data_IF_439335494300
#
_entry.id   IF_439335494300
#
_cell.length_a   1.000
_cell.length_b   1.000
_cell.length_c   1.000
_cell.angle_alpha   90.00
_cell.angle_beta   90.00
_cell.angle_gamma   90.00
#
_symmetry.space_group_name_H-M   'P 1'
#
loop_
_entity.id
_entity.type
_entity.pdbx_description
1 polymer ?
#
# COMPACT_ATOMS: atom_id res chain seq x y z
N UNK A 1 -12.81 12.44 6.62
CA UNK A 1 -13.93 12.01 5.29
C UNK A 1 -13.38 10.67 5.44
N UNK A 2 -13.59 9.23 5.10
CA UNK A 2 -13.42 8.05 4.92
C UNK A 2 -13.19 8.03 3.12
N UNK A 3 -12.07 7.72 2.96
CA UNK A 3 -12.20 6.94 1.25
C UNK A 3 -11.84 6.14 1.09
N UNK A 4 -12.14 5.70 -0.88
CA UNK A 4 -11.43 4.14 -0.90
C UNK A 4 -11.46 4.21 -2.64
N UNK A 5 -10.63 3.28 -3.01
CA UNK A 5 -10.18 3.13 -4.44
C UNK A 5 -11.55 2.50 -4.95
N UNK A 6 -12.77 3.24 -5.58
CA UNK A 6 -14.04 2.52 -6.03
C UNK A 6 -13.01 1.71 -7.89
N UNK A 7 -13.22 0.21 -7.78
CA UNK A 7 -13.65 -0.25 -8.84
C UNK A 7 -14.49 0.23 -10.53
N UNK A 8 -14.40 0.81 -11.32
CA UNK A 8 -14.97 1.21 -12.35
C UNK A 8 -15.27 0.42 -13.42
N UNK A 9 -14.36 -0.48 -14.00
CA UNK A 9 -14.34 -1.56 -15.04
C UNK A 9 -15.65 -2.48 -14.70
N UNK A 10 -15.45 -3.16 -15.74
CA UNK A 10 -16.17 -4.62 -15.97
C UNK A 10 -15.38 -5.70 -15.43
N UNK A 11 -15.83 -6.12 -14.40
CA UNK A 11 -15.07 -7.62 -14.02
C UNK A 11 -15.20 -9.14 -15.23
N UNK A 12 -15.84 -8.69 -15.86
CA UNK A 12 -15.53 -9.94 -17.18
C UNK A 12 -14.42 -9.37 -17.65
N UNK A 13 -13.70 -8.36 -17.63
CA UNK A 13 -12.68 -7.82 -18.60
C UNK A 13 -11.07 -8.20 -17.47
N UNK A 14 -11.28 -8.16 -16.25
CA UNK A 14 -10.19 -8.48 -15.63
C UNK A 14 -9.41 -9.61 -16.17
N UNK A 15 -10.08 -11.18 -16.22
CA UNK A 15 -9.46 -12.09 -16.66
C UNK A 15 -8.38 -12.43 -18.07
N UNK A 16 -9.19 -11.07 -19.08
CA UNK A 16 -8.00 -10.94 -19.99
C UNK A 16 -7.22 -10.22 -20.02
N UNK A 17 -7.32 -9.50 -18.92
CA UNK A 17 -5.96 -8.90 -18.35
C UNK A 17 -4.94 -9.22 -17.48
N UNK A 18 -4.85 -10.80 -17.43
CA UNK A 18 -4.24 -11.32 -16.18
C UNK A 18 -4.74 -11.67 -14.91
N UNK A 19 -5.64 -11.13 -14.27
CA UNK A 19 -5.89 -11.10 -13.26
C UNK A 19 -6.06 -12.64 -13.01
N UNK A 20 -6.29 -12.79 -11.85
CA UNK A 20 -7.19 -14.66 -11.35
C UNK A 20 -7.95 -14.34 -10.88
N UNK A 21 -9.51 -14.50 -10.76
CA UNK A 21 -10.19 -15.25 -9.97
C UNK A 21 -10.50 -15.87 -8.73
N UNK A 22 -10.51 -15.41 -8.00
CA UNK A 22 -10.57 -16.53 -6.43
C UNK A 22 -11.75 -16.19 -5.23
N UNK A 23 -12.79 -17.34 -5.35
CA UNK A 23 -13.59 -16.98 -3.92
C UNK A 23 -13.12 -17.63 -2.96
N UNK A 24 -13.79 -16.94 -2.03
CA UNK A 24 -12.75 -17.12 -0.79
C UNK A 24 -14.44 -18.06 0.00
N UNK A 25 -14.27 -18.50 1.19
CA UNK A 25 -15.10 -19.23 2.10
C UNK A 25 -16.51 -18.27 2.27
N UNK A 26 -16.43 -17.04 2.71
CA UNK A 26 -17.74 -16.38 3.00
C UNK A 26 -18.72 -16.16 2.24
N UNK A 27 -19.90 -16.59 1.62
CA UNK A 27 -20.86 -16.82 0.75
C UNK A 27 -20.63 -15.49 -0.23
N UNK A 28 -19.93 -14.69 -0.02
CA UNK A 28 -19.86 -13.63 -1.08
C UNK A 28 -18.73 -12.69 -1.33
N UNK A 29 -17.51 -13.44 -0.71
CA UNK A 29 -16.31 -12.94 -0.81
C UNK A 29 -15.62 -13.47 -1.90
N UNK A 30 -15.71 -12.49 -3.40
CA UNK A 30 -15.46 -12.53 -4.14
C UNK A 30 -14.21 -11.79 -4.78
N UNK A 31 -12.54 -11.98 -5.20
CA UNK A 31 -11.96 -11.19 -5.39
C UNK A 31 -11.10 -11.67 -7.12
N UNK A 32 -10.92 -10.73 -7.63
CA UNK A 32 -9.67 -10.61 -8.88
C UNK A 32 -8.12 -10.58 -8.20
N UNK A 33 -7.60 -10.83 -7.84
CA UNK A 33 -5.87 -10.94 -8.07
C UNK A 33 -4.93 -10.89 -8.86
N UNK A 34 -3.58 -9.71 -8.92
CA UNK A 34 -2.68 -9.87 -9.68
C UNK A 34 -1.38 -9.15 -8.87
N UNK A 35 -0.16 -10.10 -9.04
CA UNK A 35 0.53 -9.56 -8.90
C UNK A 35 1.50 -9.13 -9.66
N UNK A 36 2.03 -7.82 -8.90
CA UNK A 36 2.87 -6.64 -9.94
C UNK A 36 3.89 -7.18 -10.78
N UNK A 37 4.53 -8.79 -10.74
CA UNK A 37 5.42 -9.16 -11.30
C UNK A 37 5.30 -10.54 -12.08
N UNK A 38 4.31 -11.00 -12.07
CA UNK A 38 3.75 -12.48 -11.92
C UNK A 38 4.28 -13.95 -10.97
N UNK A 39 4.67 -13.21 -10.03
CA UNK A 39 5.71 -14.29 -9.25
C UNK A 39 5.14 -14.52 -7.99
N UNK A 40 5.42 -15.99 -7.24
CA UNK A 40 4.42 -16.59 -6.21
C UNK A 40 4.99 -15.62 -4.90
N UNK A 41 4.33 -15.00 -4.21
CA UNK A 41 4.43 -14.15 -2.77
C UNK A 41 4.77 -12.51 -3.80
N UNK A 42 4.70 -12.20 -4.56
CA UNK A 42 5.14 -10.86 -4.88
C UNK A 42 3.78 -10.18 -4.05
N UNK A 43 3.96 -8.64 -4.23
CA UNK A 43 3.15 -7.94 -4.23
C UNK A 43 2.07 -7.55 -5.07
N UNK A 44 0.53 -7.59 -4.29
CA UNK A 44 -0.52 -7.32 -5.20
C UNK A 44 -1.13 -6.70 -5.11
N UNK A 45 -2.23 -6.39 -6.43
CA UNK A 45 -3.60 -5.67 -5.95
C UNK A 45 -4.65 -7.07 -5.70
N UNK A 46 -6.00 -6.54 -5.44
CA UNK A 46 -6.79 -7.11 -5.23
C UNK A 46 -7.87 -6.17 -5.55
N UNK A 47 -9.13 -6.65 -6.58
CA UNK A 47 -10.35 -6.24 -6.95
C UNK A 47 -11.47 -7.22 -6.46
N UNK A 48 -12.09 -6.45 -5.09
CA UNK A 48 -13.27 -7.29 -4.20
C UNK A 48 -14.66 -6.39 -5.16
N UNK A 49 -15.22 -7.77 -5.70
CA UNK A 49 -16.54 -7.68 -5.99
C UNK A 49 -17.47 -7.15 -4.98
N UNK A 50 -17.62 -7.01 -3.87
CA UNK A 50 -17.78 -6.93 -2.59
C UNK A 50 -18.46 -4.97 -2.64
N UNK A 51 -19.66 -4.73 -2.25
CA UNK A 51 -20.42 -3.27 -2.21
C UNK A 51 -19.97 -2.45 -3.41
N UNK A 52 -20.25 -3.64 -4.81
CA UNK A 52 -20.03 -2.74 -6.07
C UNK A 52 -18.66 -2.63 -6.68
N UNK A 53 -17.27 -3.24 -6.11
CA UNK A 53 -16.24 -2.81 -6.07
C UNK A 53 -15.34 -2.40 -5.61
N UNK A 54 -14.42 -2.38 -5.33
CA UNK A 54 -12.57 -1.54 -4.77
C UNK A 54 -11.55 -2.41 -4.94
N UNK A 55 -10.25 -1.78 -4.85
CA UNK A 55 -9.60 -2.46 -5.24
C UNK A 55 -8.62 -1.79 -3.95
N UNK A 56 -7.90 -3.05 -3.20
CA UNK A 56 -7.14 -3.57 -2.44
C UNK A 56 -5.37 -2.86 -3.07
N UNK A 57 -4.89 -2.63 -2.39
CA UNK A 57 -3.05 -2.65 -2.64
C UNK A 57 -2.20 -3.37 -1.43
N UNK A 58 -1.73 -4.87 -1.44
CA UNK A 58 -1.42 -5.22 -0.26
C UNK A 58 -1.18 -4.76 1.06
N UNK A 59 -2.58 -5.24 1.26
CA UNK A 59 -3.00 -5.54 2.73
C UNK A 59 -3.57 -4.14 3.41
N UNK A 60 -2.93 -3.08 2.55
CA UNK A 60 -3.66 -1.57 2.66
C UNK A 60 -4.93 -1.41 3.22
N UNK A 61 -5.88 -2.20 2.94
CA UNK A 61 -7.66 -2.40 3.16
C UNK A 61 -7.47 -0.77 2.76
N UNK A 62 -8.47 0.05 3.75
CA UNK A 62 -8.79 1.37 3.58
C UNK A 62 -7.66 2.21 3.34
N UNK A 63 -6.48 2.31 2.96
CA UNK A 63 -5.48 2.88 2.96
C UNK A 63 -4.94 2.92 1.73
N UNK A 64 -5.23 1.97 0.93
CA UNK A 64 -5.00 2.08 -0.43
C UNK A 64 -5.90 3.48 -1.32
N UNK A 65 -5.88 4.10 -0.86
CA UNK A 65 -6.77 5.11 -1.81
C UNK A 65 -5.40 6.28 -1.74
N UNK A 66 -4.58 6.35 -0.41
CA UNK A 66 -3.65 7.16 -0.76
C UNK A 66 -2.54 7.15 -1.51
N UNK A 67 -2.15 5.75 -1.57
CA UNK A 67 -1.45 5.80 -2.68
C UNK A 67 -1.82 5.95 -4.32
N UNK A 68 -3.23 5.47 -4.07
CA UNK A 68 -4.04 5.87 -5.62
C UNK A 68 -3.73 7.31 -5.85
N UNK A 69 -4.28 8.21 -4.76
CA UNK A 69 -4.20 9.77 -4.76
C UNK A 69 -2.27 10.06 -5.30
N UNK A 70 -2.08 9.57 -4.48
CA UNK A 70 -0.25 10.31 -4.92
C UNK A 70 -0.01 10.09 -6.56
N UNK A 71 -0.22 8.31 -7.17
CA UNK A 71 -0.40 8.19 -8.30
C UNK A 71 -0.68 8.97 -9.25
N UNK A 72 -2.00 9.38 -9.03
CA UNK A 72 -3.20 10.08 -9.81
C UNK A 72 -2.63 11.43 -9.96
N UNK A 73 -1.90 12.26 -8.83
CA UNK A 73 -1.53 13.45 -8.75
C UNK A 73 0.00 13.84 -8.77
N UNK A 74 0.76 12.59 -9.43
CA UNK A 74 2.17 12.29 -9.85
C UNK A 74 3.22 12.93 -9.17
N UNK A 75 2.46 12.32 -7.43
CA UNK A 75 3.40 13.09 -6.21
C UNK A 75 3.69 11.61 -5.91
N UNK A 76 3.89 10.50 -6.38
CA UNK A 76 4.48 9.09 -6.05
C UNK A 76 5.96 9.55 -5.54
N UNK A 77 6.72 10.03 -6.77
CA UNK A 77 8.44 10.29 -6.90
C UNK A 77 8.56 10.69 -5.07
N UNK A 78 8.08 11.31 -5.20
CA UNK A 78 8.46 11.99 -3.60
C UNK A 78 8.78 11.30 -2.21
N UNK A 79 8.62 9.64 -2.70
CA UNK A 79 8.47 8.89 -1.94
C UNK A 79 9.38 7.52 -2.68
N UNK A 80 10.40 7.71 -3.63
CA UNK A 80 11.72 7.05 -4.23
C UNK A 80 12.22 6.75 -3.39
N UNK A 81 13.00 5.59 -3.17
CA UNK A 81 14.14 5.41 -2.44
C UNK A 81 14.87 4.75 -2.80
N UNK A 82 16.22 4.78 -3.23
CA UNK A 82 17.42 4.39 -3.93
C UNK A 82 17.96 3.57 -2.93
N UNK A 83 18.01 2.16 -2.95
CA UNK A 83 19.16 1.22 -1.86
C UNK A 83 20.32 1.01 -2.59
N UNK A 84 21.39 1.57 -2.28
CA UNK A 84 22.48 1.30 -2.44
C UNK A 84 23.43 -0.71 -1.89
N UNK A 85 23.56 -0.88 -2.98
CA UNK A 85 24.33 -2.29 -2.88
C UNK A 85 24.76 -2.57 -1.44
N UNK A 86 24.30 -3.70 -0.97
CA UNK A 86 25.27 -4.51 0.00
C UNK A 86 26.49 -5.55 -0.71
N UNK A 87 27.29 -5.17 -0.58
CA UNK A 87 28.44 -6.26 -1.68
C UNK A 87 28.20 -7.87 -2.06
N UNK A 88 27.35 -8.44 -1.41
CA UNK A 88 26.78 -9.58 -0.95
C UNK A 88 25.65 -9.98 -1.71
N UNK A 89 24.65 -9.04 -2.17
CA UNK A 89 23.29 -9.66 -2.24
C UNK A 89 22.69 -8.86 -4.29
N UNK A 90 23.65 -8.72 -4.96
CA UNK A 90 23.37 -8.16 -6.53
C UNK A 90 22.40 -7.02 -6.43
N UNK A 91 22.69 -6.10 -6.89
CA UNK A 91 22.07 -5.24 -7.67
C UNK A 91 21.00 -4.35 -7.02
N UNK A 92 21.48 -2.86 -7.22
CA UNK A 92 20.39 -1.68 -6.82
C UNK A 92 18.96 -1.85 -7.10
N UNK A 93 18.13 -1.74 -6.29
CA UNK A 93 16.77 -1.59 -6.20
C UNK A 93 16.29 -0.28 -6.05
N UNK A 94 15.44 0.40 -7.02
CA UNK A 94 14.27 1.41 -6.26
C UNK A 94 13.15 0.77 -5.61
N UNK A 95 12.88 1.18 -4.23
CA UNK A 95 11.64 0.73 -3.84
C UNK A 95 10.86 2.43 -3.31
N UNK A 96 9.49 2.51 -3.25
CA UNK A 96 8.55 3.75 -2.65
C UNK A 96 8.15 3.17 -1.30
N UNK A 97 9.19 4.33 -0.16
CA UNK A 97 8.87 4.00 0.88
C UNK A 97 7.66 4.88 1.99
N UNK A 98 7.18 3.97 2.54
CA UNK A 98 6.25 5.07 3.44
C UNK A 98 6.21 4.42 4.90
N UNK A 99 5.64 5.80 5.61
CA UNK A 99 5.87 5.05 7.26
C UNK A 99 3.99 5.73 7.14
N UNK A 100 3.52 4.73 7.80
CA UNK A 100 2.15 4.49 7.97
C UNK A 100 1.70 5.20 9.45
N UNK A 101 0.98 6.34 9.45
CA UNK A 101 0.45 7.16 10.96
C UNK A 101 -0.91 5.94 11.13
N UNK A 102 -0.63 4.78 12.31
CA UNK A 102 -2.11 3.81 12.19
C UNK A 102 -3.07 5.02 12.89
N UNK A 103 -2.73 5.99 14.04
CA UNK A 103 -3.79 6.72 14.64
C UNK A 103 -4.04 8.20 14.06
N UNK A 104 -3.48 8.72 12.96
CA UNK A 104 -4.05 9.19 11.91
C UNK A 104 -4.18 9.19 10.91
N UNK A 105 -4.18 7.94 10.40
CA UNK A 105 -4.49 7.16 8.93
C UNK A 105 -3.81 8.02 7.97
N UNK A 106 -2.73 8.40 7.99
CA UNK A 106 -1.93 9.00 6.95
C UNK A 106 -0.33 8.34 6.50
N UNK A 107 0.24 9.14 5.34
CA UNK A 107 1.47 8.39 5.03
C UNK A 107 2.35 9.71 4.82
N UNK A 108 2.89 9.07 5.47
CA UNK A 108 4.67 10.06 5.61
C UNK A 108 5.53 9.68 5.07
N UNK A 109 6.73 10.08 4.39
CA UNK A 109 8.30 9.99 4.00
C UNK A 109 8.41 9.39 4.80
N UNK A 110 9.25 8.17 4.53
CA UNK A 110 10.30 7.49 5.21
C UNK A 110 11.31 8.37 6.46
N UNK A 111 11.78 9.10 5.66
CA UNK A 111 12.93 9.86 6.42
C UNK A 111 12.11 10.87 7.42
N UNK A 112 10.96 11.45 7.04
CA UNK A 112 10.74 12.26 8.08
C UNK A 112 10.60 11.72 9.74
N UNK A 113 10.33 10.35 9.85
CA UNK A 113 10.48 9.80 11.01
C UNK A 113 12.09 9.78 11.94
N UNK A 114 13.17 10.16 10.98
CA UNK A 114 14.57 10.37 10.83
C UNK A 114 14.97 11.59 11.28
N UNK A 115 14.04 12.61 10.60
CA UNK A 115 14.46 14.08 11.54
C UNK A 115 13.35 14.46 12.23
N UNK A 116 12.54 13.48 12.73
CA UNK A 116 11.71 14.17 13.87
C UNK A 116 11.88 13.59 15.15
N UNK A 117 13.14 12.58 15.12
CA UNK A 117 13.81 11.68 15.90
C UNK A 117 14.83 12.54 16.79
N UNK A 118 14.63 13.43 17.78
CA UNK A 118 15.28 13.39 18.71
C UNK A 118 14.51 12.80 19.88
N UNK A 119 13.46 12.40 19.45
CA UNK A 119 12.28 12.12 21.05
C UNK A 119 12.54 10.18 20.94
N UNK A 120 12.65 9.83 20.24
CA UNK A 120 13.05 8.16 19.97
C UNK A 120 14.27 7.67 19.96
N UNK A 121 15.04 8.30 20.29
CA UNK A 121 16.82 7.53 20.18
C UNK A 121 16.36 7.37 21.48
N UNK A 122 16.22 5.40 21.49
CA UNK A 122 15.83 4.55 22.35
C UNK A 122 17.17 4.09 23.38
N UNK A 123 18.73 4.56 22.42
CA UNK A 123 20.05 3.60 22.96
C UNK A 123 20.46 3.81 24.26
N UNK A 124 20.08 5.36 24.84
CA UNK A 124 19.80 5.86 26.19
C UNK A 124 19.42 5.78 26.98
N UNK A 125 17.75 4.60 26.69
CA UNK A 125 17.08 4.93 27.63
C UNK A 125 17.40 3.41 29.23
N UNK A 126 16.62 2.78 29.78
CA UNK A 126 16.83 1.69 30.46
C UNK A 126 16.12 0.86 29.79
N UNK A 127 16.11 -0.80 30.12
CA UNK A 127 15.85 -1.58 28.80
C UNK A 127 13.98 -1.73 28.93
N UNK A 128 13.58 -1.51 30.30
CA UNK A 128 11.92 -1.52 30.55
C UNK A 128 11.16 -0.01 29.73
N UNK A 129 12.28 0.80 29.69
CA UNK A 129 11.79 2.17 28.48
C UNK A 129 11.43 2.23 27.28
N UNK A 130 13.35 1.45 27.04
CA UNK A 130 13.13 0.93 25.60
C UNK A 130 11.83 0.19 25.18
N UNK A 131 11.86 -0.74 25.87
CA UNK A 131 10.57 -1.70 25.00
C UNK A 131 8.94 -0.94 25.24
N UNK A 132 8.85 -0.25 26.40
CA UNK A 132 7.58 0.94 25.83
C UNK A 132 7.45 1.73 24.81
N UNK A 133 8.68 2.08 24.70
CA UNK A 133 9.01 3.36 23.69
C UNK A 133 9.24 2.70 22.56
N UNK A 134 9.46 1.17 22.16
CA UNK A 134 8.97 0.81 20.73
C UNK A 134 7.82 0.10 20.48
N UNK A 135 7.07 -0.12 21.81
CA UNK A 135 5.94 -0.47 21.80
C UNK A 135 4.67 0.57 21.40
N UNK A 136 4.87 2.02 22.02
CA UNK A 136 4.28 2.76 21.63
C UNK A 136 4.74 3.57 19.90
N UNK A 137 6.08 3.20 19.88
CA UNK A 137 6.00 3.59 18.03
C UNK A 137 5.45 2.43 17.33
N UNK A 138 5.43 1.16 16.93
CA UNK A 138 4.97 0.21 16.51
C UNK A 138 3.76 -0.22 16.89
N UNK A 139 3.06 0.16 18.10
CA UNK A 139 1.24 0.88 17.71
C UNK A 139 1.01 2.07 16.72
N UNK A 140 1.52 2.63 16.85
CA UNK A 140 1.26 3.69 15.51
C UNK A 140 1.84 3.93 14.59
N UNK A 141 3.17 3.11 14.69
CA UNK A 141 3.82 3.27 13.04
C UNK A 141 4.14 2.50 12.59
N UNK A 142 3.78 1.88 10.52
CA UNK A 142 4.00 1.07 10.36
C UNK A 142 4.79 1.52 8.84
N UNK A 143 6.07 0.56 8.79
CA UNK A 143 6.92 1.54 7.88
C UNK A 143 6.05 0.09 6.31
N UNK A 144 6.02 0.64 5.52
CA UNK A 144 5.75 0.26 4.18
C UNK A 144 6.41 0.23 3.14
N UNK A 145 6.93 -0.53 2.38
CA UNK A 145 7.67 -0.30 1.24
C UNK A 145 6.90 -0.95 -0.22
N UNK A 146 6.89 -0.28 -1.25
CA UNK A 146 6.13 -0.24 -2.58
C UNK A 146 7.11 -0.97 -3.74
N UNK A 147 6.78 -2.00 -4.28
CA UNK A 147 7.42 -2.08 -5.44
C UNK A 147 7.33 -1.39 -7.19
N UNK A 148 8.05 -0.66 -7.58
CA UNK A 148 7.59 0.38 -8.97
C UNK A 148 6.84 -0.47 -9.62
N UNK A 149 7.19 -2.11 -10.23
CA UNK A 149 6.47 -2.81 -10.63
C UNK A 149 4.76 -2.48 -10.54
N UNK A 150 4.25 -2.32 -8.79
CA UNK A 150 3.03 -1.49 -8.40
C UNK A 150 2.61 -0.89 -8.80
N UNK A 151 3.46 0.35 -9.12
CA UNK A 151 3.02 1.53 -9.70
C UNK A 151 2.61 1.92 -10.98
N UNK A 152 3.76 0.62 -12.22
CA UNK A 152 3.09 0.35 -13.07
C UNK A 152 1.43 -0.20 -12.80
N UNK A 153 1.82 -1.41 -12.53
CA UNK A 153 -0.12 -1.79 -12.07
C UNK A 153 -0.71 -0.97 -12.13
N UNK A 154 -0.69 -0.21 -11.04
CA UNK A 154 -1.84 1.03 -10.47
C UNK A 154 -1.82 1.82 -11.44
N UNK A 155 -1.07 2.72 -12.46
CA UNK A 155 -1.01 3.27 -13.28
C UNK A 155 -1.79 2.52 -14.62
N UNK A 156 -1.48 1.60 -14.80
CA UNK A 156 -2.31 1.27 -16.02
C UNK A 156 -3.86 1.09 -15.89
N UNK A 157 -4.21 0.87 -14.84
CA UNK A 157 -5.78 0.57 -14.41
C UNK A 157 -6.65 1.82 -13.92
N UNK A 158 -5.54 3.20 -13.46
CA UNK A 158 -5.99 4.48 -13.45
C UNK A 158 -6.79 4.82 -14.99
N UNK A 159 -5.16 4.35 -16.05
CA UNK A 159 -5.73 4.99 -17.50
C UNK A 159 -6.51 4.28 -18.03
N UNK A 160 -6.87 3.44 -17.70
CA UNK A 160 -8.26 2.62 -18.28
C UNK A 160 -9.11 2.81 -17.76
N UNK A 161 -9.51 3.90 -16.65
CA UNK A 161 -10.36 4.82 -15.97
C UNK A 161 -11.18 3.43 -15.11
N UNK A 162 -10.47 2.00 -14.72
CA UNK A 162 -11.09 1.19 -14.08
C UNK A 162 -11.24 1.54 -12.72
N UNK A 163 -10.30 2.28 -12.29
CA UNK A 163 -9.76 2.56 -10.33
C UNK A 163 -10.10 4.55 -10.41
N UNK A 164 -11.33 4.93 -9.54
CA UNK A 164 -10.60 6.02 -8.97
C UNK A 164 -10.86 6.41 -7.85
N UNK A 165 -10.70 7.12 -6.97
CA UNK A 165 -10.66 7.70 -5.56
C UNK A 165 -12.01 8.18 -5.17
N UNK A 166 -13.07 7.47 -4.10
CA UNK A 166 -14.48 8.21 -3.89
C UNK A 166 -14.41 8.29 -2.45
N UNK A 167 -15.22 9.11 -1.69
CA UNK A 167 -15.45 8.91 -0.44
C UNK A 167 -16.54 7.77 0.02
N UNK A 168 -16.46 7.10 0.61
CA UNK A 168 -16.65 6.10 1.70
C UNK A 168 -17.94 6.48 2.28
N UNK A 169 -18.90 6.18 1.54
CA UNK A 169 -19.97 5.96 1.96
C UNK A 169 -21.21 4.63 2.44
N UNK A 170 -20.22 3.64 2.21
CA UNK A 170 -20.96 2.19 2.26
C UNK A 170 -20.91 1.91 3.94
N UNK A 171 -20.40 2.80 4.62
CA UNK A 171 -20.58 2.40 6.11
C UNK A 171 -21.57 3.46 6.84
N UNK A 172 -22.68 3.56 6.25
CA UNK A 172 -23.88 4.13 6.91
C UNK A 172 -24.55 3.32 7.20
#
# INVERSE_FOLDING_TARGET
MNKYVKFTGKFTDLIPNGWKFQKLFARNYRQYHKTCDGQKYSQDCRIWQHLGGYLEICDLFSNSWQIVELIANNEIDNYKVSHKVIPRFCEAFDSYSFMIDKINNKFEKRDFIRHVKPKYDITNLPEEEQKAAYDNYSNQWKEFNLDPKMIVLIKDLLDRGWIRVENDNRKK
#
